data_IF_204830330581
#
_entry.id   IF_204830330581
#
_cell.length_a   1.000
_cell.length_b   1.000
_cell.length_c   1.000
_cell.angle_alpha   90.00
_cell.angle_beta   90.00
_cell.angle_gamma   90.00
#
_symmetry.space_group_name_H-M   'P 1'
#
loop_
_entity.id
_entity.type
_entity.pdbx_description
1 polymer ?
#
# COMPACT_ATOMS: atom_id res chain seq x y z
N UNK A 1 -109.96 -14.95 49.80
CA UNK A 1 -109.22 -13.58 49.66
C UNK A 1 -107.87 -14.41 50.84
N UNK A 2 -106.55 -14.66 49.91
CA UNK A 2 -105.87 -14.84 50.87
C UNK A 2 -104.14 -14.66 50.21
N UNK A 3 -103.36 -13.69 49.87
CA UNK A 3 -101.81 -14.18 50.19
C UNK A 3 -101.00 -13.74 48.66
N UNK A 4 -101.04 -12.42 48.11
CA UNK A 4 -99.92 -12.19 47.17
C UNK A 4 -98.36 -12.95 47.42
N UNK A 5 -97.44 -13.54 46.90
CA UNK A 5 -96.40 -14.07 47.12
C UNK A 5 -95.43 -13.31 46.34
N UNK A 6 -94.18 -12.94 47.04
CA UNK A 6 -93.85 -11.43 47.03
C UNK A 6 -92.31 -11.62 46.86
N UNK A 7 -91.60 -12.40 45.51
CA UNK A 7 -90.22 -13.22 45.21
C UNK A 7 -89.29 -12.03 44.54
N UNK A 8 -87.76 -11.95 45.50
CA UNK A 8 -87.22 -10.68 44.92
C UNK A 8 -86.13 -11.39 44.17
N UNK A 9 -86.14 -10.86 43.18
CA UNK A 9 -84.75 -11.21 41.86
C UNK A 9 -83.84 -10.05 42.92
N UNK A 10 -82.75 -10.99 42.84
CA UNK A 10 -81.01 -9.96 43.38
C UNK A 10 -80.42 -10.15 42.02
N UNK A 11 -79.87 -8.92 42.19
CA UNK A 11 -79.21 -8.61 40.90
C UNK A 11 -77.49 -8.87 40.82
N UNK A 12 -77.46 -9.84 39.43
CA UNK A 12 -76.11 -10.73 39.07
C UNK A 12 -74.79 -9.43 38.61
N UNK A 13 -74.31 -9.44 39.34
CA UNK A 13 -72.77 -8.50 39.29
C UNK A 13 -72.10 -8.80 38.03
N UNK A 14 -72.36 -8.40 37.41
CA UNK A 14 -71.06 -8.50 36.19
C UNK A 14 -69.79 -7.88 36.74
N UNK A 15 -68.98 -8.45 36.97
CA UNK A 15 -67.60 -7.80 37.22
C UNK A 15 -66.37 -7.65 36.12
N UNK A 16 -66.75 -6.48 35.65
CA UNK A 16 -65.97 -6.41 34.21
C UNK A 16 -64.30 -6.40 34.60
N UNK A 17 -63.52 -7.48 34.10
CA UNK A 17 -62.57 -7.85 34.12
C UNK A 17 -61.25 -6.63 33.25
N UNK A 18 -61.39 -5.73 33.51
CA UNK A 18 -60.38 -4.52 32.95
C UNK A 18 -58.99 -4.86 32.24
N UNK A 19 -59.20 -4.49 30.88
CA UNK A 19 -58.42 -4.36 29.70
C UNK A 19 -56.67 -4.25 30.09
N UNK A 20 -55.74 -4.92 30.64
CA UNK A 20 -54.59 -4.44 31.20
C UNK A 20 -53.42 -4.51 30.10
N UNK A 21 -54.13 -5.32 28.61
CA UNK A 21 -53.37 -5.93 27.62
C UNK A 21 -52.82 -4.65 26.85
N UNK A 22 -53.03 -3.37 26.88
CA UNK A 22 -52.97 -2.30 25.85
C UNK A 22 -51.55 -1.65 26.14
N UNK A 23 -51.01 -1.27 27.89
CA UNK A 23 -50.27 -0.58 28.18
C UNK A 23 -49.13 -1.46 27.97
N UNK A 24 -49.30 -2.72 27.94
CA UNK A 24 -47.75 -3.48 28.29
C UNK A 24 -47.39 -3.81 26.51
N UNK A 25 -48.24 -3.15 25.74
CA UNK A 25 -48.05 -3.73 24.60
C UNK A 25 -47.14 -2.27 23.28
N UNK A 26 -47.71 -1.45 24.17
CA UNK A 26 -46.93 0.14 23.67
C UNK A 26 -45.98 0.24 24.29
N UNK A 27 -45.61 -0.38 25.58
CA UNK A 27 -44.40 -0.16 26.49
C UNK A 27 -43.38 -0.85 25.66
N UNK A 28 -43.97 -1.99 25.06
CA UNK A 28 -43.04 -3.37 24.16
C UNK A 28 -42.82 -2.51 23.09
N UNK A 29 -43.49 -2.33 22.38
CA UNK A 29 -43.49 -1.28 21.05
C UNK A 29 -42.28 -0.19 20.94
N UNK A 30 -42.25 0.52 22.01
CA UNK A 30 -41.60 1.38 22.14
C UNK A 30 -40.50 1.13 22.75
N UNK A 31 -40.15 0.50 23.42
CA UNK A 31 -38.65 -0.70 23.56
C UNK A 31 -38.34 -0.82 22.23
N UNK A 32 -39.04 -2.02 21.46
CA UNK A 32 -38.85 -2.37 20.09
C UNK A 32 -38.22 -1.35 19.45
N UNK A 33 -38.58 -0.07 19.55
CA UNK A 33 -38.45 0.87 18.41
C UNK A 33 -37.38 1.47 18.86
N UNK A 34 -37.27 1.98 20.10
CA UNK A 34 -35.96 2.77 20.80
C UNK A 34 -34.37 1.35 20.59
N UNK A 35 -34.73 0.40 19.89
CA UNK A 35 -33.55 -0.87 20.32
C UNK A 35 -33.14 -0.22 18.63
N UNK A 36 -34.07 -0.20 17.81
CA UNK A 36 -33.93 -0.69 16.63
C UNK A 36 -33.53 0.94 15.72
N UNK A 37 -33.95 1.79 16.37
CA UNK A 37 -32.97 3.58 16.82
C UNK A 37 -31.88 3.30 16.99
N UNK A 38 -31.06 2.28 18.30
CA UNK A 38 -30.26 2.46 18.52
C UNK A 38 -29.00 1.64 17.31
N UNK A 39 -29.99 0.44 17.30
CA UNK A 39 -28.84 -0.19 16.14
C UNK A 39 -28.80 0.92 14.68
N UNK A 40 -30.19 1.01 14.52
CA UNK A 40 -30.11 2.24 13.21
C UNK A 40 -28.55 3.33 13.05
N UNK A 41 -28.77 3.78 14.62
CA UNK A 41 -27.82 5.18 14.75
C UNK A 41 -26.42 4.60 15.03
N UNK A 42 -26.27 3.40 15.47
CA UNK A 42 -24.78 2.54 15.50
C UNK A 42 -24.12 2.51 14.05
N UNK A 43 -25.17 1.28 13.77
CA UNK A 43 -24.77 1.58 11.99
C UNK A 43 -24.76 2.35 10.79
N UNK A 44 -25.00 3.42 11.16
CA UNK A 44 -24.93 4.77 10.51
C UNK A 44 -23.61 5.22 10.92
N UNK A 45 -23.49 5.55 12.25
CA UNK A 45 -22.32 6.47 12.67
C UNK A 45 -20.97 5.55 12.71
N UNK A 46 -20.89 4.19 12.57
CA UNK A 46 -19.81 3.42 12.21
C UNK A 46 -19.78 3.21 10.91
N UNK A 47 -21.00 2.99 10.02
CA UNK A 47 -20.18 2.71 8.53
C UNK A 47 -19.81 4.34 7.63
N UNK A 48 -20.07 5.82 8.73
CA UNK A 48 -20.01 7.29 8.22
C UNK A 48 -18.13 7.30 8.23
N UNK A 49 -17.60 6.54 9.02
CA UNK A 49 -15.79 6.58 9.36
C UNK A 49 -15.06 6.01 8.12
N UNK A 50 -15.53 5.20 7.46
CA UNK A 50 -14.96 3.92 6.53
C UNK A 50 -15.05 5.03 5.14
N UNK A 51 -13.86 5.59 4.71
CA UNK A 51 -13.64 5.77 3.61
C UNK A 51 -13.85 4.75 2.85
N UNK A 52 -14.19 5.10 1.32
CA UNK A 52 -14.26 4.10 0.37
C UNK A 52 -12.78 3.85 -0.08
N UNK A 53 -12.78 2.46 -1.09
CA UNK A 53 -11.26 1.95 -1.40
C UNK A 53 -12.05 1.43 -2.93
N UNK A 54 -11.36 2.06 -4.17
CA UNK A 54 -11.27 1.78 -5.22
C UNK A 54 -10.72 0.39 -4.83
N UNK A 55 -11.60 -0.50 -6.23
CA UNK A 55 -11.94 -1.98 -6.25
C UNK A 55 -10.86 -2.74 -6.72
N UNK A 56 -9.97 -2.12 -7.52
CA UNK A 56 -8.60 -2.59 -8.23
C UNK A 56 -7.33 -2.49 -6.60
N UNK A 57 -6.91 -1.50 -7.08
CA UNK A 57 -6.03 -0.87 -6.30
C UNK A 57 -6.19 -1.31 -4.74
N UNK A 58 -7.01 -1.23 -4.47
CA UNK A 58 -7.72 -0.99 -2.37
C UNK A 58 -7.10 0.25 -1.63
N UNK A 59 -6.68 1.26 -3.30
CA UNK A 59 -6.59 2.60 -2.01
C UNK A 59 -7.81 3.17 -2.12
N UNK A 60 -7.11 4.05 -1.24
CA UNK A 60 -8.49 4.82 -0.24
C UNK A 60 -8.60 6.09 -1.33
N UNK A 61 -9.81 6.09 -2.17
CA UNK A 61 -10.49 7.14 -3.41
C UNK A 61 -10.35 8.86 -2.50
N UNK A 62 -10.09 8.92 -1.58
CA UNK A 62 -9.30 10.17 -1.06
C UNK A 62 -7.85 10.76 -1.37
N UNK A 63 -7.49 9.95 -1.76
CA UNK A 63 -6.03 9.94 -2.32
C UNK A 63 -4.80 10.09 -0.51
N UNK A 64 -5.46 10.65 0.19
CA UNK A 64 -4.57 10.01 1.30
C UNK A 64 -4.35 9.15 2.05
N UNK A 65 -2.94 8.71 1.60
CA UNK A 65 -2.37 6.76 1.90
C UNK A 65 -0.57 7.61 1.93
N UNK A 66 0.22 7.08 2.11
CA UNK A 66 1.27 7.00 2.36
C UNK A 66 1.76 5.89 0.85
N UNK A 67 3.25 6.47 0.78
CA UNK A 67 3.94 5.33 -0.79
C UNK A 67 5.10 5.09 -0.36
N UNK A 68 4.83 3.82 -1.11
CA UNK A 68 6.27 3.08 -0.82
C UNK A 68 6.81 2.38 -1.93
N UNK A 69 7.61 3.02 -2.98
CA UNK A 69 8.15 2.87 -4.53
C UNK A 69 8.76 1.72 -4.30
N UNK A 70 9.22 0.81 -4.67
CA UNK A 70 10.27 -0.39 -5.35
C UNK A 70 10.90 -0.16 -6.61
N UNK A 71 11.83 0.05 -6.73
CA UNK A 71 12.68 0.19 -8.15
C UNK A 71 13.59 -0.81 -7.92
N UNK A 72 13.16 -1.72 -9.05
CA UNK A 72 14.37 -3.60 -9.19
C UNK A 72 15.01 -3.04 -10.82
N UNK A 73 16.17 -3.19 -10.65
CA UNK A 73 16.93 -3.34 -11.98
C UNK A 73 17.45 -4.72 -12.49
N UNK A 74 16.50 -4.84 -13.58
CA UNK A 74 16.78 -6.21 -14.40
C UNK A 74 17.43 -5.78 -15.48
N UNK A 75 17.83 -4.90 -15.12
CA UNK A 75 18.70 -4.95 -16.90
C UNK A 75 20.17 -5.67 -16.67
N UNK A 76 20.64 -6.54 -16.02
CA UNK A 76 21.78 -7.08 -15.49
C UNK A 76 21.02 -8.70 -15.21
N UNK A 77 21.96 -9.61 -15.48
CA UNK A 77 21.79 -11.13 -14.91
C UNK A 77 21.88 -10.94 -13.60
N UNK A 78 21.57 -11.70 -12.92
CA UNK A 78 21.49 -11.99 -11.51
C UNK A 78 22.22 -13.71 -10.99
N UNK A 79 22.55 -14.07 -10.14
CA UNK A 79 22.87 -15.21 -9.38
C UNK A 79 21.30 -15.92 -8.98
N UNK A 80 21.86 -16.88 -8.82
CA UNK A 80 20.49 -18.01 -7.91
C UNK A 80 20.32 -17.39 -6.88
N UNK A 81 21.71 -16.73 -5.48
CA UNK A 81 21.61 -16.10 -4.59
C UNK A 81 20.96 -14.85 -4.65
N UNK A 82 21.35 -14.16 -5.59
CA UNK A 82 20.98 -12.95 -5.50
C UNK A 82 19.28 -12.49 -5.92
N UNK A 83 19.02 -13.47 -6.81
CA UNK A 83 17.59 -13.77 -7.06
C UNK A 83 16.70 -14.00 -5.48
N UNK A 84 17.14 -14.86 -4.59
CA UNK A 84 16.65 -15.52 -3.73
C UNK A 84 16.48 -14.23 -2.55
N UNK A 85 17.69 -13.05 -2.05
CA UNK A 85 17.70 -12.37 -1.77
C UNK A 85 17.30 -11.22 -1.97
N UNK A 86 17.27 -10.63 -3.29
CA UNK A 86 16.73 -9.66 -3.49
C UNK A 86 15.03 -9.84 -3.64
N UNK A 87 14.56 -11.13 -3.95
CA UNK A 87 13.16 -11.75 -3.14
C UNK A 87 12.76 -11.04 -2.00
N UNK A 88 13.55 -11.66 -1.48
CA UNK A 88 13.50 -11.93 -0.14
C UNK A 88 13.53 -10.32 1.03
N UNK A 89 14.00 -9.55 0.18
CA UNK A 89 14.36 -7.50 0.61
C UNK A 89 12.94 -7.04 0.13
N UNK A 90 12.54 -7.52 -1.40
CA UNK A 90 11.07 -7.23 -1.61
C UNK A 90 10.33 -8.03 -0.68
N UNK A 91 10.20 -8.92 0.05
CA UNK A 91 8.85 -9.54 0.35
C UNK A 91 9.10 -8.90 2.00
N UNK A 92 10.33 -8.88 2.88
CA UNK A 92 10.39 -8.20 3.83
C UNK A 92 9.81 -6.54 3.95
N UNK A 93 9.95 -5.96 2.68
CA UNK A 93 9.59 -4.52 2.26
C UNK A 93 8.01 -4.62 2.46
N UNK A 94 6.86 -5.13 1.68
CA UNK A 94 6.12 -5.59 1.68
C UNK A 94 5.37 -6.01 2.86
N UNK A 95 6.26 -6.80 4.02
CA UNK A 95 5.52 -7.31 4.96
C UNK A 95 5.53 -5.77 6.32
N UNK A 96 6.29 -5.10 5.84
CA UNK A 96 6.48 -3.83 6.75
C UNK A 96 5.37 -2.98 6.22
N UNK A 97 4.60 -3.21 5.05
CA UNK A 97 4.20 -2.06 5.05
C UNK A 97 2.72 -1.47 5.51
N UNK A 98 2.86 -0.46 6.31
CA UNK A 98 1.35 0.08 7.00
C UNK A 98 0.16 -0.11 6.54
N UNK A 99 -0.98 -0.09 7.01
CA UNK A 99 -2.27 -0.24 6.55
C UNK A 99 -2.44 0.90 5.85
N UNK A 100 -3.18 0.62 4.70
CA UNK A 100 -3.57 2.03 3.52
C UNK A 100 -2.11 2.34 2.61
N UNK A 101 -0.96 1.70 3.41
CA UNK A 101 0.31 2.40 2.42
C UNK A 101 0.16 1.65 0.85
N UNK A 102 0.55 2.56 0.04
CA UNK A 102 0.14 2.47 -1.11
C UNK A 102 1.76 1.36 -1.58
N UNK A 103 2.21 0.38 -1.57
CA UNK A 103 2.86 -0.24 -2.80
C UNK A 103 3.12 0.01 -4.42
N UNK A 104 4.32 0.40 -4.89
CA UNK A 104 4.39 0.45 -6.32
C UNK A 104 5.22 -0.31 -6.52
N UNK A 105 5.57 -1.22 -7.67
CA UNK A 105 6.81 -2.01 -7.69
C UNK A 105 6.84 -1.44 -9.35
N UNK A 106 8.25 -0.80 -9.60
CA UNK A 106 8.55 -0.54 -10.86
C UNK A 106 9.82 -1.40 -11.21
N UNK A 107 10.54 -2.33 -12.49
CA UNK A 107 11.39 -2.30 -13.36
C UNK A 107 12.23 -0.99 -13.83
N UNK A 108 13.37 -1.40 -13.86
CA UNK A 108 14.47 -0.67 -14.84
C UNK A 108 15.09 -1.39 -15.60
N UNK A 109 14.39 -1.08 -17.25
CA UNK A 109 15.00 -1.81 -18.08
C UNK A 109 15.29 -1.02 -19.18
N UNK A 110 15.63 -1.71 -20.16
CA UNK A 110 16.43 -1.02 -21.57
C UNK A 110 16.12 0.26 -21.95
N UNK A 111 14.60 0.45 -21.34
CA UNK A 111 13.72 1.41 -22.05
C UNK A 111 12.81 1.98 -21.03
N UNK A 112 13.03 3.44 -20.77
CA UNK A 112 12.22 4.45 -20.01
C UNK A 112 10.85 4.03 -20.19
N UNK A 113 10.45 3.93 -21.73
CA UNK A 113 8.74 3.55 -21.96
C UNK A 113 8.63 2.65 -20.62
N UNK A 114 9.20 1.40 -20.75
CA UNK A 114 8.32 0.37 -20.14
C UNK A 114 8.24 1.31 -18.87
N UNK A 115 8.66 1.95 -17.89
CA UNK A 115 8.19 2.54 -16.88
C UNK A 115 6.93 3.49 -16.25
N UNK A 116 6.81 3.90 -17.59
CA UNK A 116 5.82 4.14 -17.54
C UNK A 116 4.42 4.14 -16.37
N UNK A 117 4.18 2.75 -16.61
CA UNK A 117 3.26 2.28 -15.09
C UNK A 117 4.10 1.42 -14.75
N UNK A 118 2.96 1.35 -13.17
CA UNK A 118 4.11 0.42 -12.15
C UNK A 118 3.18 -1.13 -12.84
N UNK A 119 4.94 -2.32 -12.34
CA UNK A 119 4.25 -3.59 -13.05
C UNK A 119 3.16 -3.77 -11.61
N UNK A 120 2.60 -3.44 -10.30
CA UNK A 120 1.65 -3.54 -9.29
C UNK A 120 1.59 -2.04 -8.69
N UNK A 121 0.58 -1.95 -8.47
CA UNK A 121 -0.03 -0.58 -7.80
C UNK A 121 -1.33 -0.73 -6.38
N UNK A 122 -1.08 -1.24 -5.41
CA UNK A 122 -1.52 -1.73 -4.36
C UNK A 122 -1.76 -0.89 -3.08
N UNK A 123 -2.71 -0.62 -2.21
CA UNK A 123 -2.58 -0.27 -1.36
C UNK A 123 -3.10 -1.42 -0.51
N UNK A 124 -2.13 -1.66 1.07
CA UNK A 124 -2.03 -2.63 1.66
C UNK A 124 -3.77 -2.43 2.59
N UNK A 125 -4.05 -3.50 2.64
CA UNK A 125 -5.90 -3.86 3.01
C UNK A 125 -5.86 -3.77 4.67
N UNK A 126 -4.30 -4.25 5.51
CA UNK A 126 -4.26 -4.88 6.40
C UNK A 126 -4.23 -6.82 6.23
N UNK A 127 -3.96 -7.43 7.37
CA UNK A 127 -3.78 -8.51 7.36
C UNK A 127 -5.09 -9.67 7.87
N UNK A 128 -5.74 -8.22 8.81
CA UNK A 128 -6.95 -9.05 9.10
C UNK A 128 -6.95 -9.08 11.14
N UNK A 129 -5.62 -9.17 11.42
CA UNK A 129 -5.66 -9.29 12.46
C UNK A 129 -5.61 -7.76 13.15
N UNK A 130 -5.90 -6.63 12.71
CA UNK A 130 -5.83 -5.01 13.07
C UNK A 130 -6.84 -4.94 12.91
N UNK A 131 -7.77 -5.90 12.77
CA UNK A 131 -9.33 -5.54 12.83
C UNK A 131 -9.83 -5.40 14.05
N UNK A 132 -10.41 -5.37 14.95
CA UNK A 132 -11.56 -5.70 16.39
C UNK A 132 -12.51 -6.61 15.68
N UNK A 133 -12.52 -7.51 16.42
CA UNK A 133 -13.61 -8.54 16.15
C UNK A 133 -14.97 -8.14 15.96
N UNK A 134 -15.44 -7.30 16.33
CA UNK A 134 -16.41 -6.87 16.25
C UNK A 134 -17.26 -6.39 15.08
N UNK A 135 -16.46 -5.75 14.49
CA UNK A 135 -16.91 -4.63 12.89
C UNK A 135 -16.92 -5.30 11.28
N UNK A 136 -15.39 -5.83 11.55
CA UNK A 136 -14.78 -6.49 10.45
C UNK A 136 -14.07 -7.90 9.99
N UNK A 137 -14.89 -8.63 8.50
CA UNK A 137 -14.55 -9.83 8.33
C UNK A 137 -12.96 -10.07 8.38
N UNK A 138 -12.39 -10.64 8.77
CA UNK A 138 -10.74 -10.46 8.87
C UNK A 138 -10.50 -11.65 7.92
N UNK A 139 -11.23 -12.33 7.30
CA UNK A 139 -11.39 -13.91 6.60
C UNK A 139 -11.59 -13.33 5.20
N UNK A 140 -12.21 -11.96 5.13
CA UNK A 140 -12.21 -10.95 3.64
C UNK A 140 -11.43 -10.58 3.58
N UNK A 141 -10.37 -9.74 4.50
CA UNK A 141 -9.61 -9.09 4.57
C UNK A 141 -8.46 -9.33 4.40
N UNK A 142 -7.62 -10.74 4.54
CA UNK A 142 -6.84 -11.85 4.39
C UNK A 142 -6.81 -12.21 3.26
N UNK A 143 -8.58 -12.41 2.32
CA UNK A 143 -8.64 -12.88 1.09
C UNK A 143 -8.17 -11.31 0.26
N UNK A 144 -8.61 -10.01 0.32
CA UNK A 144 -7.97 -9.43 -0.54
C UNK A 144 -6.42 -8.63 0.03
N UNK A 145 -5.78 -9.29 0.45
CA UNK A 145 -4.37 -8.88 0.89
C UNK A 145 -3.44 -10.56 0.02
N UNK A 146 -4.17 -11.83 0.12
CA UNK A 146 -3.68 -12.54 -0.60
C UNK A 146 -3.84 -12.29 -2.32
N UNK A 147 -5.20 -11.90 -2.49
CA UNK A 147 -5.68 -11.80 -3.85
C UNK A 147 -4.97 -10.77 -4.19
N UNK A 148 -4.93 -9.66 -4.56
CA UNK A 148 -4.53 -8.55 -4.68
C UNK A 148 -3.24 -7.98 -4.36
N UNK A 149 -2.58 -8.15 -3.31
CA UNK A 149 -1.14 -8.21 -3.49
C UNK A 149 -0.35 -9.26 -2.93
N UNK A 150 -0.01 -9.86 -2.27
CA UNK A 150 0.87 -11.26 -2.20
C UNK A 150 0.47 -12.19 -3.52
N UNK A 151 -0.14 -12.52 -4.14
CA UNK A 151 0.04 -13.28 -5.40
C UNK A 151 0.20 -12.61 -6.12
N UNK A 152 -0.76 -11.57 -6.93
CA UNK A 152 0.24 -10.79 -8.19
C UNK A 152 1.69 -10.65 -8.15
N UNK A 153 2.26 -9.67 -6.88
CA UNK A 153 3.55 -9.91 -6.29
C UNK A 153 4.90 -11.55 -6.61
N UNK A 154 4.00 -12.29 -6.23
CA UNK A 154 4.64 -13.94 -6.59
C UNK A 154 4.83 -14.06 -7.52
N UNK A 155 3.85 -13.72 -8.49
CA UNK A 155 3.67 -14.13 -9.95
C UNK A 155 5.30 -12.79 -10.81
N UNK A 156 4.99 -11.80 -10.60
CA UNK A 156 6.31 -10.68 -10.77
C UNK A 156 7.43 -10.86 -10.39
N UNK A 157 7.91 -11.77 -9.15
CA UNK A 157 8.96 -11.84 -8.70
C UNK A 157 9.27 -13.37 -8.90
N UNK A 158 7.97 -14.27 -9.57
CA UNK A 158 8.36 -15.80 -10.57
C UNK A 158 9.28 -15.56 -11.52
N UNK A 159 8.30 -14.55 -12.23
CA UNK A 159 8.97 -14.05 -13.83
C UNK A 159 9.96 -13.71 -13.99
N UNK A 160 10.60 -12.48 -12.35
CA UNK A 160 12.19 -12.23 -12.01
C UNK A 160 13.34 -12.94 -11.72
N UNK A 161 12.69 -14.12 -11.23
CA UNK A 161 13.63 -15.63 -11.01
C UNK A 161 13.90 -16.35 -12.00
N UNK A 162 12.99 -16.09 -13.22
CA UNK A 162 12.92 -16.67 -14.25
C UNK A 162 14.10 -16.43 -15.57
N UNK A 163 14.06 -15.11 -15.12
CA UNK A 163 15.04 -14.19 -15.78
C UNK A 163 16.74 -14.09 -15.84
N UNK A 164 17.21 -14.23 -16.99
CA UNK A 164 18.30 -14.27 -17.32
C UNK A 164 19.21 -13.30 -18.51
N UNK A 165 18.30 -12.72 -18.44
CA UNK A 165 18.91 -11.41 -19.49
C UNK A 165 19.45 -10.40 -19.21
N UNK A 166 20.49 -10.03 -19.98
CA UNK A 166 21.12 -8.81 -20.28
C UNK A 166 20.87 -8.12 -21.27
N UNK A 167 20.35 -6.47 -20.64
CA UNK A 167 20.29 -5.27 -21.38
C UNK A 167 21.25 -4.85 -22.45
N UNK A 168 21.41 -4.23 -23.07
CA UNK A 168 22.42 -3.17 -23.80
C UNK A 168 22.65 -1.50 -22.66
N UNK A 169 21.52 -1.50 -22.14
CA UNK A 169 21.23 -0.49 -21.25
C UNK A 169 20.31 -0.28 -20.12
N UNK A 170 20.97 0.22 -19.69
CA UNK A 170 20.39 0.68 -17.76
C UNK A 170 20.26 1.90 -17.59
N UNK A 171 19.16 2.62 -17.92
CA UNK A 171 18.89 3.88 -17.70
C UNK A 171 18.17 4.81 -15.95
N UNK A 172 19.15 3.79 -15.16
CA UNK A 172 18.57 4.64 -14.13
C UNK A 172 18.30 6.04 -13.47
N UNK A 173 19.07 6.85 -13.85
CA UNK A 173 18.72 8.36 -13.67
C UNK A 173 17.48 8.61 -14.10
N UNK A 174 17.41 8.13 -15.45
CA UNK A 174 15.68 8.31 -16.38
C UNK A 174 14.76 7.59 -15.42
N UNK A 175 14.97 6.59 -15.15
CA UNK A 175 14.07 5.65 -14.45
C UNK A 175 13.76 5.97 -13.79
N UNK A 176 14.38 6.76 -12.54
CA UNK A 176 13.88 7.35 -11.49
C UNK A 176 13.45 8.80 -11.54
N UNK A 177 13.90 9.69 -13.17
CA UNK A 177 12.99 11.16 -13.27
C UNK A 177 11.38 10.39 -13.32
N UNK A 178 11.56 9.29 -14.19
CA UNK A 178 10.11 9.06 -14.66
C UNK A 178 9.12 8.69 -13.47
N UNK A 179 9.39 7.91 -12.99
CA UNK A 179 8.74 7.34 -11.89
C UNK A 179 8.66 8.65 -10.39
N UNK A 180 9.34 9.46 -10.49
CA UNK A 180 9.72 10.81 -9.60
C UNK A 180 8.27 11.77 -10.54
N UNK A 181 8.19 11.55 -11.43
CA UNK A 181 6.83 12.55 -11.80
C UNK A 181 5.65 11.92 -12.42
N UNK A 182 5.77 10.55 -12.46
CA UNK A 182 4.61 9.97 -12.38
C UNK A 182 4.12 9.66 -10.71
N UNK A 183 4.46 9.34 -10.15
CA UNK A 183 4.06 8.50 -8.64
C UNK A 183 4.40 9.76 -7.22
N UNK A 184 5.25 10.61 -7.43
CA UNK A 184 6.12 11.21 -6.42
C UNK A 184 5.44 12.42 -6.48
N UNK A 185 5.36 13.22 -7.65
CA UNK A 185 5.10 14.44 -7.95
C UNK A 185 3.43 14.65 -7.84
N UNK A 186 2.54 15.53 -7.56
CA UNK A 186 1.51 15.25 -7.40
C UNK A 186 0.83 14.40 -6.31
N UNK A 187 1.51 14.34 -5.53
CA UNK A 187 1.18 13.39 -4.01
C UNK A 187 0.11 14.28 -2.96
N UNK A 188 -0.43 14.00 -2.46
CA UNK A 188 -1.33 15.22 -1.60
C UNK A 188 -0.92 15.42 -0.17
N UNK A 189 -0.37 16.50 0.25
CA UNK A 189 0.28 17.21 0.97
C UNK A 189 0.26 16.31 2.42
N UNK A 190 1.27 16.07 2.83
CA UNK A 190 1.65 15.55 4.33
C UNK A 190 1.67 13.95 3.60
N UNK A 191 1.42 13.63 2.50
CA UNK A 191 1.83 11.61 1.94
C UNK A 191 3.36 11.50 2.05
N UNK A 192 3.83 10.94 3.43
CA UNK A 192 5.35 10.41 2.84
C UNK A 192 5.78 9.29 1.89
N UNK A 193 6.77 9.12 1.68
CA UNK A 193 7.20 8.62 -0.03
C UNK A 193 8.36 8.08 1.04
N UNK A 194 8.56 7.15 0.70
CA UNK A 194 10.07 6.19 1.38
C UNK A 194 10.20 5.32 -0.39
N UNK A 195 11.25 5.39 -0.82
CA UNK A 195 11.68 4.88 -2.18
C UNK A 195 12.88 4.26 -2.02
N UNK A 196 13.04 2.68 -2.11
CA UNK A 196 13.73 1.98 -2.18
C UNK A 196 13.78 1.22 -3.91
N UNK A 197 15.38 1.58 -3.68
CA UNK A 197 15.68 1.17 -5.36
C UNK A 197 16.66 -0.41 -4.71
N UNK A 198 16.80 -0.94 -5.85
CA UNK A 198 17.49 -2.39 -5.63
C UNK A 198 18.43 -2.39 -6.61
N UNK A 199 19.90 -2.22 -7.13
CA UNK A 199 20.24 -2.23 -8.29
C UNK A 199 21.65 -2.30 -8.16
N UNK A 200 22.81 -2.74 -9.39
CA UNK A 200 24.08 -2.28 -9.35
C UNK A 200 24.66 -1.15 -9.11
N UNK A 201 23.51 -0.28 -9.46
CA UNK A 201 23.34 1.11 -9.12
C UNK A 201 24.78 1.69 -10.75
N UNK A 202 24.61 1.09 -11.99
CA UNK A 202 25.39 1.63 -13.00
C UNK A 202 25.08 1.20 -13.79
N UNK A 203 24.91 2.99 -13.91
CA UNK A 203 24.79 4.14 -14.91
C UNK A 203 25.26 3.37 -16.15
N UNK A 204 24.12 3.39 -17.35
CA UNK A 204 24.43 3.06 -18.83
C UNK A 204 23.56 3.13 -20.10
N UNK A 205 23.77 4.48 -20.50
CA UNK A 205 23.27 4.92 -21.78
C UNK A 205 24.01 4.85 -22.98
N UNK A 206 23.34 5.74 -24.07
CA UNK A 206 24.02 6.17 -25.20
C UNK A 206 24.65 7.91 -24.79
N UNK A 207 23.63 8.77 -24.07
CA UNK A 207 24.22 9.55 -23.88
C UNK A 207 25.27 9.88 -22.24
N UNK A 208 25.15 8.98 -21.53
CA UNK A 208 26.12 8.57 -20.29
C UNK A 208 25.95 7.37 -19.77
N UNK A 209 27.49 6.96 -19.68
CA UNK A 209 27.81 6.02 -18.73
C UNK A 209 28.93 5.76 -18.27
N UNK A 210 28.96 5.29 -16.92
CA UNK A 210 30.15 5.04 -15.85
C UNK A 210 31.37 3.74 -16.37
N UNK A 211 30.86 3.22 -17.30
CA UNK A 211 31.92 2.49 -17.99
C UNK A 211 32.48 3.31 -18.88
N UNK A 212 32.59 4.41 -19.54
CA UNK A 212 33.16 5.45 -20.46
C UNK A 212 33.28 6.75 -19.72
N UNK A 213 32.64 7.17 -18.94
CA UNK A 213 32.85 8.38 -17.92
C UNK A 213 33.65 8.20 -16.68
N UNK A 214 34.53 8.90 -16.36
CA UNK A 214 34.61 8.75 -15.06
C UNK A 214 33.77 9.34 -13.81
N UNK A 215 33.53 8.93 -13.15
CA UNK A 215 32.21 9.42 -11.86
C UNK A 215 32.06 10.42 -11.84
N UNK A 216 33.55 11.23 -11.45
CA UNK A 216 33.52 12.69 -10.80
C UNK A 216 33.24 13.51 -11.99
N UNK A 217 33.46 13.56 -13.59
CA UNK A 217 32.87 14.33 -14.58
C UNK A 217 31.42 14.49 -14.37
N UNK A 218 30.13 14.00 -13.74
CA UNK A 218 29.12 13.71 -13.61
C UNK A 218 28.50 15.01 -13.40
N UNK A 219 29.01 15.41 -12.06
CA UNK A 219 28.75 16.85 -11.30
C UNK A 219 28.72 17.76 -12.46
N UNK A 220 30.02 18.14 -13.90
CA UNK A 220 30.05 19.38 -14.70
C UNK A 220 29.16 19.10 -16.03
N UNK A 221 28.94 18.14 -15.94
CA UNK A 221 28.38 17.36 -17.03
C UNK A 221 26.94 17.95 -17.29
N UNK A 222 26.51 18.36 -18.67
CA UNK A 222 25.43 18.66 -19.37
C UNK A 222 24.18 17.47 -19.23
N UNK A 223 24.52 16.07 -19.12
CA UNK A 223 23.78 14.68 -18.52
C UNK A 223 23.51 15.31 -17.28
N UNK A 224 24.36 15.28 -16.49
CA UNK A 224 23.57 15.96 -14.92
C UNK A 224 22.65 16.54 -14.68
N UNK A 225 22.56 18.03 -15.65
CA UNK A 225 21.60 18.97 -15.49
C UNK A 225 20.13 18.54 -16.71
N UNK A 226 20.57 17.16 -17.60
CA UNK A 226 19.32 16.36 -18.52
C UNK A 226 18.77 15.55 -16.97
N UNK A 227 19.49 14.61 -16.32
CA UNK A 227 18.43 14.00 -15.16
C UNK A 227 18.34 14.43 -13.92
N UNK A 228 19.08 15.39 -13.45
CA UNK A 228 17.97 16.33 -12.39
C UNK A 228 16.98 15.74 -12.11
N UNK A 229 16.50 15.12 -10.40
CA UNK A 229 15.27 14.92 -10.58
C UNK A 229 15.08 15.70 -9.27
N UNK A 230 13.97 16.73 -8.84
CA UNK A 230 14.06 16.95 -7.66
C UNK A 230 13.07 15.48 -6.27
N UNK A 231 13.62 15.14 -5.32
CA UNK A 231 12.85 13.91 -4.48
C UNK A 231 12.80 14.57 -3.34
N UNK A 232 12.00 16.00 -3.03
CA UNK A 232 11.98 16.25 -1.67
C UNK A 232 11.13 15.65 -0.71
N UNK A 233 11.44 15.78 0.60
CA UNK A 233 10.58 14.64 1.65
C UNK A 233 10.22 13.60 1.24
N UNK A 234 11.54 12.99 0.22
CA UNK A 234 11.57 11.31 -0.06
C UNK A 234 12.69 10.93 0.98
N UNK A 235 12.27 9.42 1.67
CA UNK A 235 13.53 8.86 2.37
C UNK A 235 13.79 7.84 1.04
N UNK A 236 14.93 7.82 1.25
CA UNK A 236 15.59 6.66 -0.09
C UNK A 236 16.16 5.46 0.84
N UNK A 237 15.85 4.40 -0.15
CA UNK A 237 16.71 3.18 0.72
C UNK A 237 17.42 2.67 -0.76
N UNK A 238 18.71 2.51 -0.95
CA UNK A 238 19.23 2.02 -1.40
C UNK A 238 20.19 0.77 -1.18
N UNK A 239 19.69 -0.15 -1.67
CA UNK A 239 19.97 -1.91 -2.07
C UNK A 239 20.67 -2.51 -3.15
N UNK A 240 22.13 -2.22 -2.85
CA UNK A 240 23.23 -1.88 -3.98
C UNK A 240 23.62 -3.77 -4.05
N UNK A 241 23.51 -4.31 -5.47
CA UNK A 241 23.52 -5.94 -5.35
C UNK A 241 24.75 -6.18 -5.97
N UNK A 242 25.85 -6.77 -5.70
CA UNK A 242 26.72 -7.46 -6.34
C UNK A 242 26.49 -7.61 -7.25
N UNK A 243 27.76 -7.53 -8.73
CA UNK A 243 27.94 -8.20 -9.70
C UNK A 243 29.38 -8.85 -10.11
N UNK A 244 29.71 -9.97 -10.25
CA UNK A 244 30.57 -10.62 -10.97
C UNK A 244 31.60 -9.76 -11.29
N UNK A 245 32.54 -9.00 -11.46
CA UNK A 245 33.14 -8.45 -12.72
C UNK A 245 32.90 -6.76 -12.57
N UNK A 246 32.29 -6.51 -12.05
CA UNK A 246 32.11 -5.23 -11.45
C UNK A 246 32.31 -4.90 -10.03
N UNK A 247 32.84 -5.49 -9.15
CA UNK A 247 33.34 -4.80 -7.70
C UNK A 247 33.45 -3.34 -7.66
N UNK A 248 34.38 -3.04 -8.88
CA UNK A 248 34.58 -1.94 -8.66
C UNK A 248 33.46 -0.43 -8.52
N UNK A 249 32.28 -0.99 -9.27
CA UNK A 249 31.45 -0.13 -8.67
C UNK A 249 30.70 -0.33 -7.48
N UNK A 250 30.87 -1.14 -6.15
CA UNK A 250 30.66 -1.45 -5.35
C UNK A 250 31.78 -0.33 -4.35
N UNK A 251 32.78 -0.09 -4.97
CA UNK A 251 33.86 1.04 -3.83
C UNK A 251 33.04 2.29 -3.32
N UNK A 252 33.82 2.97 -2.47
CA UNK A 252 33.56 3.83 -1.61
C UNK A 252 32.83 5.04 -2.54
N UNK A 253 33.98 5.57 -3.70
CA UNK A 253 33.48 6.48 -4.31
C UNK A 253 31.87 6.54 -5.21
N UNK A 254 31.75 4.89 -5.71
CA UNK A 254 30.33 5.14 -6.25
C UNK A 254 29.27 4.81 -4.82
N UNK A 255 29.66 4.58 -4.07
CA UNK A 255 28.45 4.69 -2.74
C UNK A 255 27.98 5.92 -2.12
N UNK A 256 29.50 6.71 -2.02
CA UNK A 256 29.08 8.42 -1.81
C UNK A 256 28.62 9.46 -2.87
N UNK A 257 28.70 8.81 -4.26
CA UNK A 257 28.29 9.35 -5.28
C UNK A 257 26.47 9.28 -5.44
N UNK A 258 26.39 8.30 -5.31
CA UNK A 258 24.79 7.81 -4.83
C UNK A 258 23.86 8.60 -3.85
N UNK A 259 24.93 8.25 -2.71
CA UNK A 259 24.43 9.58 -1.71
C UNK A 259 23.89 10.60 -1.46
N UNK A 260 25.37 11.31 -2.35
CA UNK A 260 25.75 12.70 -2.88
C UNK A 260 24.15 13.19 -3.67
N UNK A 261 24.02 12.49 -4.78
CA UNK A 261 22.92 12.50 -5.29
C UNK A 261 21.77 12.21 -5.08
N UNK A 262 21.36 11.77 -4.34
CA UNK A 262 19.77 11.74 -3.44
C UNK A 262 20.01 12.95 -2.69
N UNK A 263 21.29 13.52 -1.83
CA UNK A 263 21.09 14.66 -0.84
C UNK A 263 20.80 15.77 -1.52
N UNK A 264 21.92 15.63 -2.73
CA UNK A 264 21.43 17.17 -3.51
C UNK A 264 20.30 17.36 -4.30
N UNK A 265 20.05 16.10 -4.37
CA UNK A 265 18.09 15.92 -4.95
C UNK A 265 16.95 16.17 -4.26
N UNK A 266 17.31 16.15 -2.60
CA UNK A 266 16.58 17.04 -1.54
C UNK A 266 16.12 16.22 -0.71
N UNK A 267 16.10 14.71 -0.94
CA UNK A 267 15.70 13.64 -0.04
C UNK A 267 16.13 13.72 1.00
N UNK A 268 15.01 13.47 2.13
CA UNK A 268 15.23 13.65 3.41
C UNK A 268 16.15 12.90 3.60
N UNK A 269 16.01 11.60 3.56
CA UNK A 269 17.21 10.68 4.27
C UNK A 269 17.03 9.40 2.85
N UNK A 270 18.97 8.93 3.27
CA UNK A 270 19.31 8.39 2.24
C UNK A 270 20.11 6.87 3.05
N UNK A 271 19.69 5.90 2.93
CA UNK A 271 20.28 4.72 3.59
C UNK A 271 20.54 3.82 2.57
N UNK A 272 21.98 3.22 2.49
CA UNK A 272 22.73 2.21 1.29
C UNK A 272 23.43 1.30 2.43
N UNK A 273 22.45 0.08 1.95
CA UNK A 273 22.89 -1.43 2.57
C UNK A 273 23.70 -1.99 1.38
N UNK A 274 24.14 -2.76 1.35
CA UNK A 274 25.17 -3.89 0.30
C UNK A 274 24.12 -5.22 0.65
N UNK A 275 23.62 -6.11 -0.26
CA UNK A 275 22.53 -7.41 -0.36
C UNK A 275 23.84 -8.31 -0.65
N UNK A 276 24.12 -9.16 0.25
CA UNK A 276 24.80 -9.96 0.11
C UNK A 276 24.35 -11.15 -0.71
N UNK A 277 25.56 -11.50 -2.06
CA UNK A 277 25.02 -13.00 -2.71
C UNK A 277 25.95 -12.42 -4.43
#
# INVERSE_FOLDING_TARGET
MARINRDKRKPDSKRGKKKNGNSLAIIILSIVAVLFGLIIYTYVSVSSDVIPRDKETLCRIDGQYNKHIILLDVTGAYSLIQHKTIRQAIENNVADLAVDEQLQLHFITSSVSDVVQPLMKVCNPGQGEDVDAFFGNANMIKKKWEDKLYRPLNEILTEFDSANTVAPKSPIFETIQMINNQSIKGSEEGTKVRFTIISDFIQHTDDYSFFRNNIKNFWNSNYQHKVYTELKDVDMELLFVRRNGREKYLGKIYLDFWKEYFTKSGSESVVIKRIEG
#
